data_IF_690825334824
#
_entry.id   IF_690825334824
#
_cell.length_a   1.000
_cell.length_b   1.000
_cell.length_c   1.000
_cell.angle_alpha   90.00
_cell.angle_beta   90.00
_cell.angle_gamma   90.00
#
_symmetry.space_group_name_H-M   'P 1'
#
loop_
_entity.id
_entity.type
_entity.pdbx_description
1 polymer ?
#
# COMPACT_ATOMS: atom_id res chain seq x y z
N UNK A 1 -4.68 -24.35 -23.09
CA UNK A 1 -4.39 -23.49 -22.92
C UNK A 1 -3.67 -22.65 -23.20
N UNK A 2 -3.72 -22.35 -23.02
CA UNK A 2 -3.64 -21.47 -23.57
C UNK A 2 -2.48 -20.41 -23.62
N UNK A 3 -2.82 -19.95 -24.05
CA UNK A 3 -2.43 -18.75 -24.47
C UNK A 3 -2.74 -17.69 -23.01
N UNK A 4 -4.05 -17.84 -22.45
CA UNK A 4 -4.12 -17.24 -21.40
C UNK A 4 -2.87 -16.96 -20.71
N UNK A 5 -1.96 -18.29 -20.29
CA UNK A 5 -1.18 -17.42 -19.66
C UNK A 5 -0.37 -16.52 -20.14
N UNK A 6 -0.48 -15.76 -21.15
CA UNK A 6 0.24 -14.81 -21.50
C UNK A 6 -0.56 -13.78 -20.90
N UNK A 7 -1.85 -13.81 -20.67
CA UNK A 7 -2.31 -12.38 -19.86
C UNK A 7 -1.76 -12.76 -18.44
N UNK A 8 -1.28 -13.81 -17.94
CA UNK A 8 -1.29 -13.45 -16.07
C UNK A 8 -1.98 -13.59 -15.00
N UNK A 9 -3.20 -13.06 -15.10
CA UNK A 9 -3.83 -12.53 -13.94
C UNK A 9 -5.14 -13.26 -14.43
N UNK A 10 -5.89 -14.24 -15.34
CA UNK A 10 -7.25 -14.16 -15.27
C UNK A 10 -7.40 -15.47 -14.93
N UNK A 11 -8.48 -16.56 -14.69
CA UNK A 11 -8.85 -17.39 -14.45
C UNK A 11 -7.65 -18.58 -14.29
N UNK A 12 -6.66 -18.38 -15.34
CA UNK A 12 -5.54 -19.23 -15.78
C UNK A 12 -4.65 -19.62 -14.43
N UNK A 13 -4.31 -18.91 -13.82
CA UNK A 13 -3.70 -18.85 -13.14
C UNK A 13 -4.53 -18.98 -11.23
N UNK A 14 -5.58 -20.04 -11.46
CA UNK A 14 -6.57 -19.84 -10.26
C UNK A 14 -5.61 -21.11 -9.70
N UNK A 15 -5.87 -21.18 -8.65
CA UNK A 15 -5.72 -22.14 -7.55
C UNK A 15 -6.85 -22.72 -6.81
N UNK A 16 -6.09 -24.11 -6.40
CA UNK A 16 -7.38 -24.61 -5.59
C UNK A 16 -7.57 -24.28 -3.80
N UNK A 17 -6.25 -23.40 -3.80
CA UNK A 17 -6.85 -22.55 -2.64
C UNK A 17 -7.23 -21.14 -2.78
N UNK A 18 -7.42 -20.54 -3.87
CA UNK A 18 -7.86 -19.56 -3.76
C UNK A 18 -7.22 -18.38 -3.69
N UNK A 19 -5.93 -17.87 -3.68
CA UNK A 19 -5.21 -16.78 -2.83
C UNK A 19 -5.76 -15.66 -3.05
N UNK A 20 -5.85 -14.82 -1.84
CA UNK A 20 -5.96 -13.43 -2.12
C UNK A 20 -5.31 -12.82 -0.70
N UNK A 21 -5.13 -11.33 -1.32
CA UNK A 21 -4.06 -10.60 -0.07
C UNK A 21 -5.60 -9.97 1.17
N UNK A 22 -5.26 -10.85 2.29
CA UNK A 22 -6.43 -10.20 3.32
C UNK A 22 -5.86 -8.66 3.71
N UNK A 23 -4.67 -8.73 3.87
CA UNK A 23 -4.02 -7.24 4.62
C UNK A 23 -2.81 -7.32 4.02
N UNK A 24 -1.69 -6.27 4.65
CA UNK A 24 -0.37 -6.01 4.51
C UNK A 24 -0.57 -5.18 6.11
N UNK A 25 0.82 -5.92 6.22
CA UNK A 25 1.69 -4.91 7.59
C UNK A 25 2.97 -4.74 7.58
N UNK A 26 2.64 -3.35 8.03
CA UNK A 26 3.95 -2.58 8.22
C UNK A 26 4.20 -2.53 9.54
N UNK A 27 5.13 -2.30 10.06
CA UNK A 27 5.99 -2.00 11.18
C UNK A 27 5.85 -0.57 11.31
N UNK A 28 5.81 -0.30 12.71
CA UNK A 28 5.77 1.19 13.18
C UNK A 28 6.80 1.21 14.74
N UNK A 29 7.41 2.02 14.96
CA UNK A 29 7.95 2.11 16.37
C UNK A 29 6.33 1.96 17.08
N UNK A 30 6.99 1.75 18.86
CA UNK A 30 5.74 2.27 20.09
C UNK A 30 5.65 3.67 19.95
N UNK A 31 4.78 4.08 20.19
CA UNK A 31 3.91 5.20 20.62
C UNK A 31 4.19 5.97 19.09
N UNK A 32 3.85 5.59 17.83
CA UNK A 32 3.80 6.36 16.96
C UNK A 32 2.20 6.29 15.92
N UNK A 33 1.67 6.12 16.80
CA UNK A 33 0.13 5.33 16.03
C UNK A 33 -0.54 6.67 15.62
N UNK A 34 -0.31 7.95 16.71
CA UNK A 34 -0.85 9.73 16.23
C UNK A 34 0.28 10.17 14.83
N UNK A 35 1.39 9.77 14.42
CA UNK A 35 1.80 9.70 13.62
C UNK A 35 1.40 9.65 12.11
N UNK A 36 1.06 8.03 12.09
CA UNK A 36 0.51 7.31 11.52
C UNK A 36 -0.92 7.82 11.04
N UNK A 37 -2.00 8.14 12.03
CA UNK A 37 -3.14 8.77 11.40
C UNK A 37 -2.78 9.99 10.68
N UNK A 38 -1.87 10.44 10.85
CA UNK A 38 -1.46 11.96 9.92
C UNK A 38 -1.12 11.58 8.59
N UNK A 39 -0.56 10.43 8.29
CA UNK A 39 -0.28 9.91 6.99
C UNK A 39 -1.20 8.99 6.48
N UNK A 40 -1.66 8.04 7.23
CA UNK A 40 -2.34 6.92 6.84
C UNK A 40 -3.86 7.44 6.55
N UNK A 41 -4.36 7.95 7.36
CA UNK A 41 -5.96 8.71 7.43
C UNK A 41 -5.64 10.11 6.60
N UNK A 42 -4.89 11.00 7.23
CA UNK A 42 -5.04 12.50 6.93
C UNK A 42 -4.35 12.44 5.37
N UNK A 43 -3.48 11.91 5.32
CA UNK A 43 -2.81 12.58 3.76
C UNK A 43 -3.50 11.31 2.40
N UNK A 44 -3.18 9.97 2.88
CA UNK A 44 -3.71 8.96 1.85
C UNK A 44 -5.45 8.56 2.06
N UNK A 45 -6.17 9.38 3.31
CA UNK A 45 -7.45 9.42 2.90
C UNK A 45 -8.23 7.76 3.55
N UNK A 46 -7.68 7.10 4.10
CA UNK A 46 -7.69 5.71 4.56
C UNK A 46 -8.53 6.10 5.84
N UNK A 47 -9.41 4.77 6.71
CA UNK A 47 -9.96 5.07 7.27
C UNK A 47 -10.07 4.02 8.33
N UNK A 48 -9.66 4.87 9.93
CA UNK A 48 -9.00 3.91 10.51
C UNK A 48 -10.25 2.76 11.29
N UNK A 49 -10.07 1.18 11.11
CA UNK A 49 -10.86 0.21 11.40
C UNK A 49 -10.43 0.26 12.89
N UNK A 50 -11.19 -0.53 13.85
CA UNK A 50 -11.80 -1.40 15.16
C UNK A 50 -10.51 -2.24 14.77
N UNK A 51 -9.59 -2.20 16.06
CA UNK A 51 -9.21 -3.45 15.93
C UNK A 51 -9.94 -4.68 17.03
N UNK A 52 -9.71 -6.06 17.26
CA UNK A 52 -10.15 -6.76 18.24
C UNK A 52 -9.69 -6.31 19.60
N UNK A 53 -10.66 -6.46 20.71
CA UNK A 53 -10.25 -6.42 21.96
C UNK A 53 -8.31 -6.53 22.31
N UNK A 54 -8.42 -7.88 22.00
CA UNK A 54 -7.61 -8.71 22.64
C UNK A 54 -6.13 -7.74 21.83
N UNK A 55 -6.07 -7.62 19.89
CA UNK A 55 -4.85 -7.11 19.81
C UNK A 55 -5.09 -5.75 19.67
N UNK A 56 -6.26 -5.01 20.27
CA UNK A 56 -5.80 -3.68 20.53
C UNK A 56 -4.99 -3.32 21.81
N UNK A 57 -4.81 -4.52 22.54
CA UNK A 57 -3.61 -4.16 23.68
C UNK A 57 -2.34 -4.02 22.95
N UNK A 58 -1.82 -4.37 22.23
CA UNK A 58 -0.94 -4.61 21.09
C UNK A 58 -0.54 -3.12 20.33
N UNK A 59 -1.26 -1.98 20.51
CA UNK A 59 -0.64 -0.88 19.85
C UNK A 59 -1.01 -1.23 18.39
N UNK A 60 -0.90 -0.19 17.83
CA UNK A 60 -1.15 -0.16 16.82
C UNK A 60 -2.37 0.22 16.35
N UNK A 61 -2.44 0.29 14.81
CA UNK A 61 -3.84 0.49 14.08
C UNK A 61 -4.21 0.06 13.14
N UNK A 62 -4.95 0.21 12.69
CA UNK A 62 -5.68 -0.96 11.33
C UNK A 62 -6.65 0.39 10.59
N UNK A 63 -5.65 0.59 8.93
CA UNK A 63 -6.86 1.11 8.56
C UNK A 63 -7.04 0.65 6.93
N UNK A 64 -8.29 0.89 6.13
CA UNK A 64 -8.98 0.49 5.03
C UNK A 64 -9.14 1.54 4.06
N UNK A 65 -9.47 1.25 2.95
CA UNK A 65 -10.11 1.90 1.69
C UNK A 65 -9.81 1.56 1.01
N UNK A 66 -11.77 1.18 0.28
CA UNK A 66 -11.64 0.39 -1.14
C UNK A 66 -11.49 -1.25 -0.29
N UNK A 67 -10.36 -1.80 -1.39
CA UNK A 67 -10.23 -3.21 -0.86
C UNK A 67 -8.40 -2.98 -0.92
N UNK A 68 -8.42 -2.40 -0.14
CA UNK A 68 -6.58 -2.31 0.78
C UNK A 68 -6.98 -2.43 2.11
N UNK A 69 -6.43 -2.94 2.65
CA UNK A 69 -6.39 -2.79 4.69
C UNK A 69 -4.82 -3.21 5.43
N UNK A 70 -4.49 -1.97 5.32
CA UNK A 70 -3.02 -2.05 6.03
C UNK A 70 -3.03 -2.01 7.54
N UNK A 71 -2.05 -3.34 8.04
CA UNK A 71 -2.27 -3.18 9.82
C UNK A 71 -1.01 -2.48 10.07
N UNK A 72 -1.03 -1.44 10.95
CA UNK A 72 0.24 -0.51 11.72
C UNK A 72 0.76 -1.89 12.53
N UNK A 73 1.99 -2.48 12.70
CA UNK A 73 1.93 -3.00 13.96
C UNK A 73 3.39 -2.74 15.08
N UNK A 74 3.33 -2.78 15.98
CA UNK A 74 4.17 -1.70 16.70
C UNK A 74 5.50 -3.25 16.77
N UNK A 75 6.80 -2.03 16.68
CA UNK A 75 8.01 -3.44 16.09
C UNK A 75 8.70 -2.39 17.46
N UNK A 76 9.55 -2.87 18.30
CA UNK A 76 10.04 -2.61 19.03
C UNK A 76 11.63 -1.69 18.96
N UNK A 77 12.41 -2.77 18.30
CA UNK A 77 13.43 -2.77 17.24
C UNK A 77 13.31 -1.87 15.61
N UNK A 78 12.39 -1.00 15.97
CA UNK A 78 11.51 -0.59 14.48
C UNK A 78 13.21 -0.35 13.49
N UNK A 79 12.58 -0.36 12.34
CA UNK A 79 13.64 0.05 11.69
C UNK A 79 12.91 0.21 10.35
N UNK A 80 12.65 1.44 9.77
CA UNK A 80 12.09 1.51 8.39
C UNK A 80 12.25 0.41 7.40
N UNK A 81 11.11 -0.03 6.81
CA UNK A 81 11.31 -1.19 5.70
C UNK A 81 11.52 0.35 3.71
N UNK A 82 12.59 0.00 3.59
CA UNK A 82 13.61 0.70 2.59
C UNK A 82 13.23 -0.23 1.22
N UNK A 83 12.95 -1.55 1.49
CA UNK A 83 13.32 -2.16 0.13
C UNK A 83 11.79 -2.93 0.03
N UNK A 84 11.39 -3.23 0.93
CA UNK A 84 10.25 -4.23 1.23
C UNK A 84 9.34 -3.35 1.28
N UNK A 85 8.27 -3.59 0.39
CA UNK A 85 6.88 -2.39 0.07
C UNK A 85 6.06 -2.71 -0.76
N UNK A 86 4.69 -2.27 -0.02
CA UNK A 86 3.66 -2.74 -0.80
C UNK A 86 3.56 -2.55 -2.44
N UNK A 87 2.55 -2.88 -3.01
CA UNK A 87 2.61 -2.01 -3.99
C UNK A 87 1.04 -1.87 -4.00
N UNK A 88 0.64 -0.26 -4.36
CA UNK A 88 -0.75 -0.17 -4.24
C UNK A 88 -1.00 0.69 -5.54
N UNK A 89 -2.57 0.06 -6.38
CA UNK A 89 -2.83 0.22 -7.60
C UNK A 89 -4.12 1.43 -7.08
N UNK A 90 -3.57 2.80 -7.83
CA UNK A 90 -4.84 3.57 -7.38
C UNK A 90 -5.48 3.77 -8.81
N UNK A 91 -6.56 4.80 -9.01
CA UNK A 91 -7.36 5.20 -10.60
C UNK A 91 -6.77 6.33 -10.55
N UNK A 92 -6.13 7.23 -9.95
CA UNK A 92 -5.82 8.50 -10.38
C UNK A 92 -4.69 8.96 -9.38
N UNK A 93 -3.69 8.87 -10.40
CA UNK A 93 -2.12 8.70 -9.66
C UNK A 93 -1.55 10.11 -9.27
N UNK A 94 -1.93 11.23 -10.46
CA UNK A 94 -2.04 12.51 -10.32
C UNK A 94 -2.82 13.12 -9.30
N UNK A 95 -3.52 12.51 -8.78
CA UNK A 95 -4.51 13.48 -7.93
C UNK A 95 -3.59 13.05 -6.66
N UNK A 96 -3.38 11.54 -6.44
CA UNK A 96 -2.60 11.28 -5.37
C UNK A 96 -1.41 11.76 -5.31
N UNK A 97 -0.45 12.26 -6.07
CA UNK A 97 0.50 12.68 -5.60
C UNK A 97 0.12 14.44 -5.85
N UNK A 98 -0.66 14.70 -6.07
CA UNK A 98 -0.72 16.04 -5.38
C UNK A 98 -1.34 16.32 -3.70
N UNK A 99 -2.26 15.34 -3.93
CA UNK A 99 -2.84 15.40 -2.10
C UNK A 99 -1.66 15.12 -1.04
N UNK A 100 -0.81 14.15 -1.98
CA UNK A 100 0.51 14.03 -1.03
C UNK A 100 1.37 15.15 -0.41
N UNK A 101 1.54 15.79 -1.81
CA UNK A 101 2.21 17.16 -1.71
C UNK A 101 1.95 17.93 -0.96
N UNK A 102 0.57 18.46 -0.72
CA UNK A 102 -0.39 19.28 0.27
C UNK A 102 0.12 18.55 1.19
N UNK A 103 0.13 17.41 1.78
CA UNK A 103 0.64 16.74 3.33
C UNK A 103 1.70 16.97 3.46
N UNK A 104 3.10 17.85 2.34
CA UNK A 104 3.79 17.88 2.81
C UNK A 104 4.93 16.48 2.44
N UNK A 105 4.04 15.28 1.24
CA UNK A 105 4.84 13.94 1.46
C UNK A 105 5.34 14.43 0.01
N UNK A 106 6.87 13.88 -0.18
CA UNK A 106 7.50 14.26 -1.84
C UNK A 106 7.19 12.78 -2.26
N UNK A 107 7.08 12.77 -3.42
CA UNK A 107 6.40 11.70 -4.23
C UNK A 107 7.91 11.47 -4.96
N UNK A 108 8.25 10.37 -5.35
CA UNK A 108 9.72 10.45 -6.51
C UNK A 108 9.28 9.05 -7.96
N UNK A 109 8.69 10.03 -9.01
CA UNK A 109 7.99 9.08 -9.98
C UNK A 109 9.38 8.64 -10.58
N UNK A 110 8.79 7.33 -10.89
CA UNK A 110 9.82 5.84 -11.58
C UNK A 110 9.41 5.46 -12.83
N UNK A 111 10.02 5.59 -14.10
CA UNK A 111 9.45 4.85 -15.52
C UNK A 111 9.82 4.07 -15.41
N UNK A 112 10.37 3.24 -14.63
CA UNK A 112 11.15 1.49 -15.12
C UNK A 112 10.06 0.58 -14.89
N UNK A 113 8.65 0.67 -14.93
CA UNK A 113 7.72 -0.61 -14.76
C UNK A 113 7.24 -0.43 -16.52
N UNK A 114 7.32 -1.04 -17.52
CA UNK A 114 6.52 -0.84 -18.52
C UNK A 114 5.17 -1.11 -18.34
N UNK A 115 4.48 -0.26 -19.10
CA UNK A 115 2.83 -0.40 -18.80
C UNK A 115 2.23 0.43 -18.07
N UNK A 116 2.98 0.91 -16.94
CA UNK A 116 2.44 1.51 -15.29
C UNK A 116 3.12 2.83 -15.14
N UNK A 117 2.36 3.40 -14.81
CA UNK A 117 2.93 4.88 -14.28
C UNK A 117 3.10 4.91 -12.93
N UNK A 118 4.08 5.00 -12.10
CA UNK A 118 4.30 4.95 -10.80
C UNK A 118 5.25 5.86 -10.02
N UNK A 119 5.21 6.44 -8.63
CA UNK A 119 6.19 6.79 -7.83
C UNK A 119 6.05 5.91 -6.54
N UNK A 120 7.13 6.31 -5.79
CA UNK A 120 7.40 5.82 -4.62
C UNK A 120 7.44 6.89 -3.82
N UNK A 121 6.63 6.82 -2.32
CA UNK A 121 6.74 7.13 -1.28
C UNK A 121 7.26 7.00 0.26
N UNK A 122 7.49 7.60 0.66
CA UNK A 122 7.56 7.48 2.09
C UNK A 122 6.75 7.45 2.97
N UNK A 123 6.16 7.12 4.26
CA UNK A 123 5.75 7.43 4.99
C UNK A 123 6.53 8.43 6.35
N UNK A 124 6.08 8.57 7.17
CA UNK A 124 6.51 9.88 8.11
C UNK A 124 7.35 9.07 8.93
N UNK A 125 7.41 7.64 8.77
CA UNK A 125 8.04 6.99 9.77
C UNK A 125 9.36 6.54 8.71
N UNK A 126 9.43 6.65 7.69
CA UNK A 126 10.20 6.08 6.55
C UNK A 126 10.35 4.78 5.86
N UNK A 127 8.99 4.27 6.04
CA UNK A 127 8.57 2.54 5.02
C UNK A 127 8.03 3.23 3.82
N UNK A 128 8.33 2.18 3.08
CA UNK A 128 8.33 2.87 1.44
C UNK A 128 7.20 2.52 1.07
N UNK A 129 6.43 3.26 0.17
CA UNK A 129 5.43 2.67 -0.63
C UNK A 129 5.13 2.82 -2.30
N UNK A 130 4.98 1.92 -2.98
CA UNK A 130 4.49 2.39 -4.33
C UNK A 130 2.99 2.30 -4.63
N UNK A 131 2.89 3.35 -5.18
CA UNK A 131 1.42 3.87 -6.02
C UNK A 131 1.78 3.63 -7.59
N UNK A 132 0.60 2.96 -7.90
CA UNK A 132 1.16 2.12 -9.70
C UNK A 132 -0.73 2.80 -10.69
N UNK A 133 -0.60 3.08 -11.59
CA UNK A 133 -1.98 3.28 -12.34
C UNK A 133 -1.37 2.06 -13.64
N UNK A 134 -2.08 1.91 -14.04
CA UNK A 134 -2.03 1.05 -15.17
C UNK A 134 -1.83 2.27 -16.59
N UNK A 135 -1.16 2.22 -17.37
CA UNK A 135 -1.47 3.52 -18.33
C UNK A 135 -2.18 3.50 -19.43
N UNK A 136 -3.04 2.25 -19.47
CA UNK A 136 -3.78 2.15 -20.55
C UNK A 136 -3.39 1.89 -22.03
N UNK A 137 -1.97 1.52 -22.30
CA UNK A 137 -1.43 1.28 -23.39
C UNK A 137 -0.94 0.38 -23.61
N UNK A 138 -1.03 -0.25 -23.02
CA UNK A 138 -0.28 -1.91 -22.60
C UNK A 138 -1.56 -2.71 -22.13
N UNK A 139 -1.22 -4.05 -22.43
CA UNK A 139 -2.09 -5.39 -22.00
C UNK A 139 -1.75 -5.56 -20.69
N UNK A 140 -2.44 -6.26 -19.81
CA UNK A 140 -1.85 -6.79 -18.82
C UNK A 140 -0.58 -8.15 -18.60
N UNK A 141 -0.11 -8.14 -18.03
CA UNK A 141 0.07 -8.83 -17.45
C UNK A 141 0.15 -9.61 -16.30
#
# INVERSE_FOLDING_TARGET
MTEISAQGYGPDHASPFAFAVHHVQIAIPPGSEDACRAFYVDALGMREIAKPPVLAARGGLWVRADALEIHLGVEEDFRPARKAHPGIRVDDLDALAERLAQHGTEVAWDDAFPGHRRFYAFDNLGNRLEFLQRDGTRPEW
#
